data_IF_581053297819
#
_entry.id   IF_581053297819
#
_cell.length_a   1.000
_cell.length_b   1.000
_cell.length_c   1.000
_cell.angle_alpha   90.00
_cell.angle_beta   90.00
_cell.angle_gamma   90.00
#
_symmetry.space_group_name_H-M   'P 1'
#
loop_
_entity.id
_entity.type
_entity.pdbx_description
1 polymer ?
#
# COMPACT_ATOMS: atom_id res chain seq x y z
N UNK A 1 0.51 -1.86 5.42
CA UNK A 1 1.15 -0.99 4.40
C UNK A 1 0.65 -1.31 3.35
N UNK A 2 0.48 0.06 2.59
CA UNK A 2 -0.51 -0.10 1.22
C UNK A 2 0.64 0.71 0.43
N UNK A 3 0.75 0.21 -1.22
CA UNK A 3 1.83 0.07 -1.95
C UNK A 3 1.06 0.79 -3.10
N UNK A 4 1.52 1.64 -4.13
CA UNK A 4 1.00 2.07 -5.03
C UNK A 4 1.90 2.62 -6.44
N UNK A 5 1.45 2.84 -7.59
CA UNK A 5 2.42 3.18 -8.77
C UNK A 5 2.08 3.40 -10.14
N UNK A 6 1.64 4.30 -10.50
CA UNK A 6 0.66 4.51 -11.73
C UNK A 6 1.90 5.51 -13.22
N UNK A 7 3.33 5.67 -12.58
CA UNK A 7 3.74 6.44 -13.36
C UNK A 7 5.60 5.61 -13.61
N UNK A 8 5.78 5.40 -14.79
CA UNK A 8 7.22 4.92 -15.28
C UNK A 8 6.97 3.36 -15.30
N UNK A 9 8.37 2.37 -14.57
CA UNK A 9 8.48 1.01 -14.59
C UNK A 9 7.60 1.02 -12.98
N UNK A 10 6.49 1.02 -13.19
CA UNK A 10 5.44 0.67 -11.89
C UNK A 10 6.04 -0.76 -11.39
N UNK A 11 6.39 -1.48 -11.35
CA UNK A 11 6.69 -3.04 -11.14
C UNK A 11 7.63 -2.56 -10.60
N UNK A 12 8.79 -1.62 -10.94
CA UNK A 12 10.39 -1.87 -10.41
C UNK A 12 9.86 -0.83 -9.39
N UNK A 13 9.37 0.38 -9.24
CA UNK A 13 9.17 1.42 -8.51
C UNK A 13 8.32 0.52 -7.22
N UNK A 14 7.49 -0.79 -6.94
CA UNK A 14 6.96 -1.12 -6.16
C UNK A 14 7.98 -2.60 -5.34
N UNK A 15 8.88 -2.91 -6.34
CA UNK A 15 10.01 -3.91 -5.72
C UNK A 15 10.90 -2.96 -5.50
N UNK A 16 11.41 -1.87 -5.24
CA UNK A 16 12.89 -0.80 -4.67
C UNK A 16 11.68 -0.46 -3.47
N UNK A 17 10.65 -0.07 -3.25
CA UNK A 17 9.89 0.01 -2.44
C UNK A 17 9.69 -0.84 -0.94
N UNK A 18 9.50 -2.13 -1.57
CA UNK A 18 9.73 -3.72 -0.65
C UNK A 18 11.15 -3.96 -0.25
N UNK A 19 12.02 -3.72 -0.96
CA UNK A 19 13.71 -3.83 -0.51
C UNK A 19 14.00 -2.58 0.23
N UNK A 20 13.83 -1.49 0.01
CA UNK A 20 14.13 -0.49 0.84
C UNK A 20 12.98 -0.29 2.55
N UNK A 21 11.42 -1.59 2.38
CA UNK A 21 11.38 -1.42 3.66
C UNK A 21 12.12 -2.00 4.71
N UNK A 22 13.03 -2.80 4.53
CA UNK A 22 13.65 -3.68 5.19
C UNK A 22 14.56 -2.60 6.47
N UNK A 23 15.08 -1.57 5.76
CA UNK A 23 15.87 -0.30 6.93
C UNK A 23 14.80 -0.08 8.15
N UNK A 24 13.01 -0.44 7.72
CA UNK A 24 12.21 0.13 8.65
C UNK A 24 11.49 -1.24 9.63
N UNK A 25 11.90 -2.02 9.38
CA UNK A 25 11.15 -3.31 9.52
C UNK A 25 11.43 -4.59 9.15
N UNK A 26 11.22 -6.01 9.24
CA UNK A 26 11.11 -7.38 9.09
C UNK A 26 9.89 -7.23 7.51
N UNK A 27 9.88 -7.41 6.41
CA UNK A 27 8.86 -7.65 5.55
C UNK A 27 8.28 -9.22 5.68
N UNK A 28 7.37 -9.26 6.57
CA UNK A 28 6.58 -10.59 7.06
C UNK A 28 5.75 -11.26 6.35
N UNK A 29 4.90 -10.55 4.72
CA UNK A 29 4.37 -10.88 3.95
C UNK A 29 4.35 -9.89 2.80
N UNK A 30 3.86 -10.28 1.67
CA UNK A 30 3.80 -9.18 0.39
C UNK A 30 2.56 -9.86 0.03
N UNK A 31 1.53 -9.12 -0.69
CA UNK A 31 0.34 -9.44 -1.19
C UNK A 31 0.67 -9.71 -2.75
N UNK A 32 -0.45 -10.17 -3.40
CA UNK A 32 -1.07 -10.33 -4.62
C UNK A 32 -0.43 -8.69 -5.38
N UNK A 33 -0.22 -9.14 -6.87
CA UNK A 33 0.13 -7.44 -7.16
C UNK A 33 -1.33 -7.11 -7.99
N UNK A 34 -2.15 -6.32 -7.87
CA UNK A 34 -3.42 -5.84 -8.76
C UNK A 34 -3.48 -4.85 -9.21
N UNK A 35 -3.67 -4.47 -10.35
CA UNK A 35 -3.97 -3.50 -11.26
C UNK A 35 -5.63 -2.82 -11.29
N UNK A 36 -5.74 -1.55 -10.90
CA UNK A 36 -6.80 -0.64 -10.78
C UNK A 36 -6.79 0.47 -11.32
N UNK A 37 -8.33 0.83 -11.94
CA UNK A 37 -8.56 2.34 -12.80
C UNK A 37 -8.07 3.40 -11.77
N UNK A 38 -7.57 4.27 -11.81
CA UNK A 38 -6.94 5.90 -10.60
C UNK A 38 -8.38 6.26 -10.05
N UNK A 39 -8.49 6.12 -8.71
CA UNK A 39 -9.51 7.03 -7.87
C UNK A 39 -9.15 8.93 -8.35
N UNK A 40 -10.64 9.93 -8.10
CA UNK A 40 -10.21 10.97 -8.06
C UNK A 40 -10.71 11.58 -9.54
N UNK A 41 -11.16 11.00 -10.74
CA UNK A 41 -11.28 11.46 -11.68
C UNK A 41 -9.93 12.59 -12.99
N UNK A 42 -8.83 12.62 -12.31
CA UNK A 42 -7.64 13.34 -12.84
C UNK A 42 -7.48 12.06 -14.09
N UNK A 43 -7.50 12.19 -15.47
CA UNK A 43 -6.90 11.48 -16.28
C UNK A 43 -5.57 11.17 -16.08
N UNK A 44 -4.81 9.94 -15.85
CA UNK A 44 -4.20 8.98 -15.63
C UNK A 44 -4.35 7.32 -15.98
N UNK A 45 -3.15 7.02 -16.14
CA UNK A 45 -2.95 5.76 -15.99
C UNK A 45 -3.47 4.77 -14.79
N UNK A 46 -3.20 3.50 -14.55
CA UNK A 46 -4.06 2.46 -13.92
C UNK A 46 -2.32 2.46 -13.18
N UNK A 47 -3.16 2.16 -11.90
CA UNK A 47 -2.34 2.07 -10.66
C UNK A 47 -2.01 0.15 -10.44
N UNK A 48 -0.70 -0.31 -10.33
CA UNK A 48 -0.44 -1.23 -10.01
C UNK A 48 -0.58 -0.92 -8.24
N UNK A 49 -1.13 -1.93 -7.46
CA UNK A 49 -1.27 -1.48 -5.82
C UNK A 49 -1.03 -3.08 -5.68
N UNK A 50 -0.51 -2.86 -3.98
CA UNK A 50 -0.40 -4.49 -3.36
C UNK A 50 -0.19 -3.61 -1.66
N UNK A 51 -0.09 -4.66 -0.90
CA UNK A 51 -0.07 -4.40 0.39
C UNK A 51 0.96 -5.08 1.27
N UNK A 52 1.81 -4.83 1.99
CA UNK A 52 2.97 -5.50 3.19
C UNK A 52 2.52 -5.48 4.24
N UNK A 53 2.45 -6.39 4.81
CA UNK A 53 2.69 -6.58 6.44
C UNK A 53 4.23 -6.47 6.42
N UNK A 54 4.77 -5.45 7.86
CA UNK A 54 5.82 -4.72 7.91
C UNK A 54 5.48 -4.96 9.27
N UNK A 55 6.25 -6.61 10.56
CA UNK A 55 6.89 -6.13 11.75
C UNK A 55 7.66 -5.41 11.81
N UNK A 56 7.77 -3.93 13.31
CA UNK A 56 8.27 -3.26 13.29
C UNK A 56 8.40 -2.53 14.74
N UNK A 57 9.36 -2.63 15.31
CA UNK A 57 9.66 -1.45 16.51
C UNK A 57 9.12 -0.55 16.56
N UNK A 58 9.22 0.33 15.20
CA UNK A 58 8.96 1.70 15.53
C UNK A 58 7.53 2.17 15.48
N UNK A 59 7.10 3.49 15.49
CA UNK A 59 5.97 3.91 15.95
C UNK A 59 5.43 4.35 14.26
N UNK A 60 4.44 5.20 14.53
CA UNK A 60 3.86 5.30 13.89
C UNK A 60 4.17 6.28 12.61
N UNK A 61 4.54 7.41 13.49
CA UNK A 61 4.99 8.43 13.20
C UNK A 61 6.69 8.11 12.12
N UNK A 62 8.04 7.68 13.05
CA UNK A 62 9.20 7.17 12.54
C UNK A 62 8.38 6.46 11.03
N UNK A 63 7.89 5.71 11.21
CA UNK A 63 7.13 4.61 9.88
C UNK A 63 6.46 5.42 9.03
N UNK A 64 6.06 6.29 9.01
CA UNK A 64 5.31 7.24 7.72
C UNK A 64 6.24 8.42 7.28
N UNK A 65 7.52 8.73 8.20
CA UNK A 65 9.06 9.46 7.88
C UNK A 65 9.26 8.60 6.77
N UNK A 66 10.17 7.27 7.55
CA UNK A 66 10.05 6.57 6.65
C UNK A 66 9.61 6.38 4.96
N UNK A 67 8.40 5.94 5.00
CA UNK A 67 7.71 5.85 3.72
C UNK A 67 7.83 6.97 3.08
N UNK A 68 7.73 8.66 3.64
CA UNK A 68 7.82 9.77 2.88
C UNK A 68 9.30 9.87 1.68
N UNK A 69 10.21 9.51 2.76
CA UNK A 69 11.59 9.68 2.57
C UNK A 69 11.82 8.53 1.32
N UNK A 70 11.64 6.91 1.36
CA UNK A 70 11.22 6.51 0.39
C UNK A 70 10.87 6.95 -1.13
N UNK A 71 9.21 7.25 -0.33
CA UNK A 71 9.08 8.05 -1.96
C UNK A 71 10.01 8.79 -2.59
N UNK A 72 10.33 9.67 -1.99
CA UNK A 72 11.18 10.71 -2.70
C UNK A 72 12.46 10.42 -2.75
N UNK A 73 12.72 8.89 -2.95
CA UNK A 73 13.68 8.25 -3.47
C UNK A 73 13.41 7.79 -4.85
N UNK A 74 12.20 7.56 -4.39
CA UNK A 74 11.69 6.93 -6.04
C UNK A 74 10.89 8.23 -6.63
N UNK A 75 11.42 9.51 -6.31
CA UNK A 75 11.24 10.31 -7.69
C UNK A 75 9.70 10.86 -7.28
N UNK A 76 8.99 10.82 -6.46
CA UNK A 76 7.57 11.33 -6.19
C UNK A 76 7.54 12.78 -5.85
N UNK A 77 6.95 13.30 -7.10
CA UNK A 77 6.98 14.83 -7.18
C UNK A 77 5.11 15.20 -7.06
N UNK A 78 5.17 16.19 -5.77
CA UNK A 78 3.54 16.77 -5.24
C UNK A 78 2.97 17.64 -6.07
N UNK A 79 2.95 17.37 -7.78
CA UNK A 79 2.41 18.70 -8.50
C UNK A 79 1.40 18.74 -8.51
N UNK A 80 -0.09 17.40 -8.67
CA UNK A 80 -1.43 17.81 -8.74
C UNK A 80 -1.88 16.62 -7.58
N UNK A 81 -2.90 17.63 -6.68
CA UNK A 81 -4.09 16.72 -6.12
C UNK A 81 -4.46 15.21 -7.04
N UNK A 82 -4.31 14.39 -6.35
CA UNK A 82 -4.46 13.11 -6.65
C UNK A 82 -4.28 12.36 -8.33
N UNK A 83 -2.56 13.41 -8.30
CA UNK A 83 -2.03 13.09 -10.03
C UNK A 83 -1.22 11.71 -9.89
N UNK A 84 -0.78 11.34 -11.11
CA UNK A 84 -0.03 10.37 -11.13
C UNK A 84 1.41 10.29 -10.10
N UNK A 85 1.63 9.41 -9.88
CA UNK A 85 2.58 8.74 -8.56
C UNK A 85 3.81 7.99 -8.90
N UNK A 86 4.70 8.09 -9.35
CA UNK A 86 5.65 7.09 -9.43
C UNK A 86 6.08 6.05 -7.81
N UNK A 87 5.71 6.49 -6.97
CA UNK A 87 5.56 5.81 -6.09
C UNK A 87 4.47 5.94 -4.57
N UNK A 88 3.53 5.52 -3.85
CA UNK A 88 2.44 6.33 -3.11
C UNK A 88 2.47 5.20 -2.05
N UNK A 89 3.34 5.46 -0.50
CA UNK A 89 3.05 4.22 0.56
C UNK A 89 2.06 4.99 1.62
N UNK A 90 1.39 4.28 1.90
CA UNK A 90 0.20 4.51 2.28
C UNK A 90 0.67 3.90 4.01
N UNK A 91 0.66 4.39 5.35
CA UNK A 91 0.38 3.70 6.96
C UNK A 91 -1.26 3.12 6.99
N UNK A 92 -1.50 1.90 7.03
CA UNK A 92 -2.93 1.61 6.16
C UNK A 92 -3.65 1.48 7.99
N UNK A 93 -2.58 0.61 8.63
CA UNK A 93 -3.24 0.11 10.11
C UNK A 93 -1.80 0.08 10.56
N UNK A 94 -2.13 -0.28 12.22
CA UNK A 94 -0.66 -0.47 13.10
C UNK A 94 -1.01 -0.93 14.07
N UNK A 95 -1.09 -2.48 14.80
CA UNK A 95 -1.47 -3.13 15.62
C UNK A 95 -3.68 -2.43 15.57
N UNK A 96 -3.53 -2.56 16.90
CA UNK A 96 -4.85 -2.06 17.27
C UNK A 96 -4.73 -0.55 17.89
N UNK A 97 -3.64 0.45 17.30
CA UNK A 97 -3.93 1.57 17.44
C UNK A 97 -4.44 2.76 16.89
N UNK A 98 -5.05 3.43 17.23
CA UNK A 98 -5.77 4.19 16.86
C UNK A 98 -4.89 5.93 17.14
N UNK A 99 -4.21 6.82 16.12
CA UNK A 99 -3.84 7.72 16.09
C UNK A 99 -4.57 8.60 14.70
N UNK A 100 -4.60 9.82 16.22
CA UNK A 100 -5.16 11.25 15.08
C UNK A 100 -4.06 12.15 15.88
N UNK A 101 -3.30 12.64 14.61
CA UNK A 101 -2.32 13.59 14.49
C UNK A 101 -2.07 14.40 13.01
N UNK A 102 -1.60 15.43 13.27
CA UNK A 102 -1.48 16.23 12.02
C UNK A 102 -0.40 15.45 11.17
N UNK A 103 -1.16 15.65 9.68
CA UNK A 103 -0.87 14.78 8.93
C UNK A 103 -0.76 13.12 8.95
N UNK A 104 -1.31 12.90 10.14
CA UNK A 104 -1.15 11.05 10.46
C UNK A 104 -2.36 10.58 10.93
N UNK A 105 -3.30 9.72 10.54
CA UNK A 105 -4.42 9.07 10.80
C UNK A 105 -4.38 7.06 10.44
N UNK A 106 -4.21 6.79 11.79
CA UNK A 106 -4.39 5.36 11.61
C UNK A 106 -5.75 5.13 12.87
N UNK A 107 -6.04 3.82 11.81
CA UNK A 107 -6.46 4.02 10.71
C UNK A 107 -6.38 4.65 9.45
N UNK A 108 -5.97 4.36 8.37
CA UNK A 108 -5.75 5.49 7.24
C UNK A 108 -7.64 5.99 6.85
N UNK A 109 -7.81 7.39 6.69
CA UNK A 109 -9.11 7.14 6.82
C UNK A 109 -10.09 7.00 5.84
N UNK A 110 -9.57 6.53 4.67
CA UNK A 110 -9.76 5.87 3.68
C UNK A 110 -10.23 4.20 3.38
N UNK A 111 -9.46 3.81 4.05
CA UNK A 111 -8.91 2.76 4.01
C UNK A 111 -10.21 1.47 3.93
N UNK A 112 -11.70 1.84 4.16
CA UNK A 112 -12.85 0.94 4.48
C UNK A 112 -13.38 1.09 3.10
N UNK A 113 -12.82 2.45 2.18
CA UNK A 113 -13.85 2.35 1.20
C UNK A 113 -13.15 1.79 -0.25
N UNK A 114 -11.97 1.45 -0.03
CA UNK A 114 -10.91 0.85 -1.13
C UNK A 114 -10.80 -0.85 -1.01
N UNK A 115 -11.17 -1.28 -2.33
CA UNK A 115 -11.25 -2.85 -2.43
C UNK A 115 -9.98 -2.68 -2.67
N UNK A 116 -9.08 -2.40 -3.51
CA UNK A 116 -7.97 -2.26 -3.87
C UNK A 116 -6.68 -2.10 -2.87
N UNK A 117 -7.13 -1.98 -1.39
CA UNK A 117 -6.45 -2.11 -0.62
C UNK A 117 -6.96 -3.01 0.67
N UNK A 118 -8.36 -2.82 1.10
CA UNK A 118 -8.80 -4.00 1.70
C UNK A 118 -8.36 -5.80 1.44
N UNK A 119 -8.41 -5.91 -0.15
CA UNK A 119 -8.63 -7.20 -0.45
C UNK A 119 -6.88 -7.57 -0.69
N UNK A 120 -6.00 -7.35 -0.99
CA UNK A 120 -4.63 -7.21 -0.74
C UNK A 120 -4.35 -7.61 0.52
N UNK A 121 -4.72 -6.15 1.60
CA UNK A 121 -4.49 -6.46 2.87
C UNK A 121 -5.21 -8.01 3.68
N UNK A 122 -6.24 -8.23 3.37
CA UNK A 122 -6.75 -9.86 3.33
C UNK A 122 -6.61 -10.94 3.33
N UNK A 123 -5.05 -10.62 2.03
CA UNK A 123 -4.33 -11.88 2.16
C UNK A 123 -3.08 -12.11 2.67
N UNK A 124 -2.30 -10.95 3.32
CA UNK A 124 -1.20 -11.11 4.17
C UNK A 124 -1.67 -10.84 5.80
N UNK A 125 -3.08 -10.58 6.37
CA UNK A 125 -3.61 -10.19 7.52
C UNK A 125 -4.90 -10.87 7.41
N UNK A 126 -5.36 -11.64 6.87
CA UNK A 126 -6.75 -11.96 7.11
C UNK A 126 -7.90 -12.25 8.46
N UNK A 127 -7.19 -12.14 8.98
CA UNK A 127 -8.00 -12.28 10.86
C UNK A 127 -7.68 -10.44 11.49
N UNK A 128 -7.62 -9.63 10.14
CA UNK A 128 -7.41 -8.62 11.04
C UNK A 128 -8.91 -7.66 11.79
N UNK A 129 -8.85 -7.10 12.47
CA UNK A 129 -9.48 -6.55 13.00
C UNK A 129 -9.41 -4.73 13.20
N UNK A 130 -9.92 -4.13 12.42
CA UNK A 130 -9.79 -2.55 11.91
C UNK A 130 -10.73 -1.88 12.98
N UNK A 131 -9.53 -0.96 13.85
CA UNK A 131 -9.78 -0.42 14.89
C UNK A 131 -10.94 0.53 14.75
N UNK A 132 -12.35 0.62 15.44
CA UNK A 132 -13.58 1.55 15.03
C UNK A 132 -14.19 1.00 13.87
N UNK A 133 -13.92 -0.13 13.01
CA UNK A 133 -14.91 -0.17 11.90
C UNK A 133 -15.01 -1.82 11.66
N UNK A 134 -14.36 -2.54 12.47
CA UNK A 134 -14.79 -4.37 12.61
C UNK A 134 -13.87 -5.10 11.73
N UNK A 135 -14.18 -6.48 11.66
CA UNK A 135 -13.71 -7.41 10.76
C UNK A 135 -13.29 -7.05 9.75
N UNK A 136 -11.63 -7.12 9.03
CA UNK A 136 -11.53 -7.07 7.86
C UNK A 136 -12.58 -7.73 6.48
N UNK A 137 -13.03 -9.10 6.97
CA UNK A 137 -13.71 -10.06 5.92
C UNK A 137 -15.28 -8.91 5.74
N UNK A 138 -15.88 -8.47 6.43
CA UNK A 138 -16.75 -7.62 6.31
C UNK A 138 -17.11 -6.55 5.41
N UNK A 139 -16.03 -5.52 5.89
CA UNK A 139 -15.30 -4.53 4.87
C UNK A 139 -14.47 -4.82 3.73
N UNK A 140 -14.38 -6.32 3.18
CA UNK A 140 -13.64 -6.67 1.74
C UNK A 140 -15.35 -6.81 1.58
N UNK A 141 -16.28 -7.32 1.93
CA UNK A 141 -17.26 -7.50 1.40
C UNK A 141 -18.00 -7.05 1.02
N UNK A 142 -18.11 -5.65 2.05
CA UNK A 142 -18.80 -3.97 1.49
C UNK A 142 -18.02 -3.91 0.22
N UNK A 143 -17.17 -3.83 -0.72
CA UNK A 143 -16.49 -3.04 -1.34
C UNK A 143 -16.36 -4.40 -2.29
N UNK A 144 -16.98 -5.42 -2.62
CA UNK A 144 -16.70 -6.25 -3.13
C UNK A 144 -17.27 -5.75 -4.77
N UNK A 145 -17.98 -4.96 -5.22
CA UNK A 145 -18.18 -4.32 -6.10
C UNK A 145 -17.29 -3.37 -7.01
N UNK A 146 -16.28 -3.06 -7.01
CA UNK A 146 -15.22 -2.38 -6.90
C UNK A 146 -14.38 -3.22 -8.06
N UNK A 147 -14.04 -2.96 -9.24
CA UNK A 147 -13.65 -3.87 -10.42
C UNK A 147 -11.68 -3.88 -10.04
N UNK A 148 -11.14 -4.91 -9.60
CA UNK A 148 -9.49 -5.13 -9.99
C UNK A 148 -9.24 -6.09 -10.84
N UNK A 149 -8.25 -6.26 -11.41
CA UNK A 149 -7.24 -6.97 -11.78
C UNK A 149 -6.25 -7.76 -11.62
N UNK A 150 -6.45 -9.00 -11.06
CA UNK A 150 -4.69 -9.65 -11.09
C UNK A 150 -3.67 -9.59 -11.88
N UNK A 151 -2.78 -8.94 -11.64
CA UNK A 151 -1.54 -9.40 -12.43
C UNK A 151 -0.62 -10.55 -12.07
N UNK A 152 -0.05 -10.40 -11.00
CA UNK A 152 0.69 -11.91 -10.60
C UNK A 152 0.56 -12.20 -8.61
N UNK A 153 1.01 -12.65 -8.56
CA UNK A 153 1.03 -13.71 -7.56
C UNK A 153 2.28 -13.22 -6.61
N UNK A 154 2.78 -13.14 -5.26
CA UNK A 154 3.69 -12.09 -4.08
C UNK A 154 4.84 -12.44 -4.55
N UNK A 155 5.28 -12.97 -5.70
CA UNK A 155 6.76 -13.37 -5.72
C UNK A 155 7.02 -12.26 -6.79
N UNK A 156 6.11 -11.33 -7.40
CA UNK A 156 6.40 -9.78 -7.98
C UNK A 156 7.72 -9.20 -6.70
N UNK A 157 7.64 -9.59 -5.45
CA UNK A 157 8.31 -8.81 -5.00
C UNK A 157 9.92 -9.31 -4.78
N UNK A 158 10.59 -10.25 -5.47
CA UNK A 158 11.44 -10.63 -5.12
C UNK A 158 12.65 -10.75 -6.09
N UNK A 159 12.20 -9.28 -7.34
CA UNK A 159 13.04 -9.26 -8.10
C UNK A 159 12.85 -9.97 -9.08
N UNK A 160 13.80 -9.59 -10.31
CA UNK A 160 13.74 -10.82 -11.26
C UNK A 160 15.17 -11.40 -11.10
N UNK A 161 14.84 -12.36 -11.68
CA UNK A 161 16.31 -13.28 -11.53
C UNK A 161 17.26 -12.62 -11.86
N UNK A 162 18.31 -12.98 -10.95
CA UNK A 162 19.33 -12.17 -11.61
C UNK A 162 19.33 -12.25 -13.14
N UNK A 163 20.47 -11.79 -14.33
CA UNK A 163 20.20 -11.91 -15.80
C UNK A 163 21.55 -12.85 -15.68
N UNK A 164 21.65 -14.61 -15.80
CA UNK A 164 22.46 -15.39 -15.62
C UNK A 164 23.72 -14.87 -17.55
#
# INVERSE_FOLDING_TARGET
MGLGSNLGDRRQNLVFAVNRLGALGEVAAVSSLWETAPVGGVPQGDYLNAVVLLDSVRGPRPLLDGFLHIEAEAGRERRVRWGPRSLDLDLLLYGDAVVAAPGLQVPHPRLTERRFVLAPLAEVWPDAIVPGHGRLADLVSAVANQAMKWVSSPEWAQGDPPAG
#
